data_IF_391993767766
#
_entry.id   IF_391993767766
#
_cell.length_a   1.000
_cell.length_b   1.000
_cell.length_c   1.000
_cell.angle_alpha   90.00
_cell.angle_beta   90.00
_cell.angle_gamma   90.00
#
_symmetry.space_group_name_H-M   'P 1'
#
loop_
_entity.id
_entity.type
_entity.pdbx_description
1 polymer ?
#
# COMPACT_ATOMS: atom_id res chain seq x y z
N UNK A 1 -14.02 14.22 0.82
CA UNK A 1 -14.09 13.44 0.41
C UNK A 1 -12.68 13.75 -0.17
N UNK A 2 -11.92 12.51 0.55
CA UNK A 2 -10.14 12.72 0.06
C UNK A 2 -9.70 12.05 -0.92
N UNK A 3 -9.60 13.10 -2.07
CA UNK A 3 -8.96 12.57 -3.04
C UNK A 3 -7.53 12.85 -3.40
N UNK A 4 -6.73 12.22 -3.96
CA UNK A 4 -5.46 13.25 -4.72
C UNK A 4 -5.22 12.37 -6.25
N UNK A 5 -4.52 13.17 -6.77
CA UNK A 5 -3.48 12.98 -7.90
C UNK A 5 -1.99 12.92 -7.38
N UNK A 6 -1.17 12.10 -7.98
CA UNK A 6 0.10 12.76 -8.07
C UNK A 6 0.49 11.67 -9.68
N UNK A 7 1.46 12.80 -9.83
CA UNK A 7 2.34 12.04 -11.26
C UNK A 7 3.67 12.47 -10.89
N UNK A 8 4.43 11.54 -11.36
CA UNK A 8 5.74 11.18 -10.78
C UNK A 8 6.46 10.94 -12.04
N UNK A 9 7.62 11.39 -12.91
CA UNK A 9 8.04 11.52 -13.96
C UNK A 9 9.73 11.10 -13.84
N UNK A 10 10.57 10.10 -14.13
CA UNK A 10 11.92 10.21 -13.84
C UNK A 10 12.39 9.72 -15.56
N UNK A 11 13.65 9.38 -15.68
CA UNK A 11 14.02 9.20 -16.80
C UNK A 11 13.71 7.59 -17.12
N UNK A 12 13.34 6.63 -15.97
CA UNK A 12 13.03 5.48 -15.85
C UNK A 12 11.52 5.38 -15.98
N UNK A 13 10.66 5.90 -15.44
CA UNK A 13 9.07 5.57 -15.07
C UNK A 13 8.51 6.76 -15.26
N UNK A 14 7.28 6.53 -15.72
CA UNK A 14 6.21 8.04 -15.90
C UNK A 14 5.17 7.00 -15.39
N UNK A 15 4.71 7.88 -14.42
CA UNK A 15 3.42 6.78 -13.57
C UNK A 15 2.29 8.53 -13.01
N UNK A 16 1.17 8.40 -13.19
CA UNK A 16 0.33 8.91 -12.75
C UNK A 16 -0.97 7.61 -12.04
N UNK A 17 -0.71 8.37 -10.64
CA UNK A 17 -1.78 7.07 -9.33
C UNK A 17 -2.55 8.39 -8.80
N UNK A 18 -3.88 8.37 -8.76
CA UNK A 18 -5.39 8.93 -8.30
C UNK A 18 -5.86 7.92 -7.44
N UNK A 19 -6.15 8.18 -6.22
CA UNK A 19 -6.60 7.63 -4.96
C UNK A 19 -7.79 8.28 -4.54
N UNK A 20 -8.62 7.67 -4.24
CA UNK A 20 -9.97 8.21 -3.10
C UNK A 20 -9.61 7.44 -1.68
N UNK A 21 -9.50 7.85 -0.94
CA UNK A 21 -9.04 7.60 0.10
C UNK A 21 -11.31 6.75 0.87
N UNK A 22 -12.21 7.53 0.69
CA UNK A 22 -13.55 7.76 0.76
C UNK A 22 -14.75 6.51 0.05
N UNK A 23 -13.37 6.12 -0.79
CA UNK A 23 -14.23 5.02 -2.29
C UNK A 23 -15.10 3.89 -1.57
N UNK A 24 -15.33 3.57 -2.72
CA UNK A 24 -16.05 1.74 -2.71
C UNK A 24 -15.47 0.70 -3.54
N UNK A 25 -13.92 0.79 -3.67
CA UNK A 25 -13.48 -0.07 -4.28
C UNK A 25 -13.07 -0.12 -5.51
N UNK A 26 -13.12 0.82 -6.38
CA UNK A 26 -13.48 0.99 -7.95
C UNK A 26 -11.58 1.13 -8.17
N UNK A 27 -11.46 0.37 -8.92
CA UNK A 27 -9.84 0.40 -9.91
C UNK A 27 -10.07 0.44 -11.20
N UNK A 28 -9.05 1.11 -11.57
CA UNK A 28 -8.39 1.85 -13.25
C UNK A 28 -7.00 1.14 -12.68
N UNK A 29 -6.12 -0.02 -13.40
CA UNK A 29 -4.98 -0.53 -13.21
C UNK A 29 -4.33 -0.90 -14.32
N UNK A 30 -2.66 -0.59 -14.81
CA UNK A 30 -2.40 -0.29 -15.99
C UNK A 30 -0.90 -0.06 -15.71
N UNK A 31 -0.08 -0.56 -15.12
CA UNK A 31 1.20 -0.88 -14.43
C UNK A 31 2.21 -1.35 -15.53
N UNK A 32 1.78 -2.43 -15.99
CA UNK A 32 2.69 -2.70 -17.10
C UNK A 32 3.49 -3.97 -16.25
N UNK A 33 2.83 -4.38 -15.55
CA UNK A 33 3.52 -5.57 -14.36
C UNK A 33 2.13 -6.13 -13.61
N UNK A 34 1.89 -7.14 -14.49
CA UNK A 34 0.04 -8.12 -14.48
C UNK A 34 0.25 -8.29 -13.28
N UNK A 35 1.11 -8.87 -11.94
CA UNK A 35 1.18 -9.48 -10.90
C UNK A 35 0.75 -8.04 -10.13
N UNK A 36 1.25 -7.02 -10.00
CA UNK A 36 1.23 -5.71 -9.23
C UNK A 36 -0.15 -5.33 -9.08
N UNK A 37 -0.84 -5.22 -10.87
CA UNK A 37 -1.97 -4.78 -10.91
C UNK A 37 -3.20 -5.30 -10.16
N UNK A 38 -2.99 -6.71 -10.23
CA UNK A 38 -3.51 -7.66 -9.32
C UNK A 38 -3.10 -7.67 -7.86
N UNK A 39 -2.37 -7.55 -7.36
CA UNK A 39 -1.92 -6.94 -5.72
C UNK A 39 -2.71 -5.91 -5.74
N UNK A 40 -2.75 -4.51 -6.08
CA UNK A 40 -2.99 -3.05 -5.64
C UNK A 40 -4.69 -3.35 -6.52
N UNK A 41 -5.73 -4.16 -6.83
CA UNK A 41 -6.75 -4.29 -6.98
C UNK A 41 -7.10 -4.79 -5.60
N UNK A 42 -6.15 -5.37 -4.89
CA UNK A 42 -6.53 -6.30 -3.65
C UNK A 42 -6.51 -5.22 -2.75
N UNK A 43 -5.62 -4.02 -2.62
CA UNK A 43 -5.91 -2.98 -1.89
C UNK A 43 -7.04 -1.54 -2.14
N UNK A 44 -7.30 -1.74 -3.38
CA UNK A 44 -8.57 -1.10 -3.85
C UNK A 44 -9.87 -1.68 -3.15
N UNK A 45 -10.25 -3.33 -3.70
CA UNK A 45 -11.35 -3.90 -2.87
C UNK A 45 -11.23 -4.19 -1.82
N UNK A 46 -10.09 -4.30 -1.05
CA UNK A 46 -10.49 -5.07 0.39
C UNK A 46 -10.48 -3.68 1.17
N UNK A 47 -9.96 -2.23 0.43
CA UNK A 47 -9.60 -1.26 1.68
C UNK A 47 -11.23 -0.36 1.16
N UNK A 48 -11.76 -0.20 0.57
CA UNK A 48 -12.98 -0.43 -0.49
C UNK A 48 -12.06 1.37 -0.83
N UNK A 49 -11.33 1.71 -1.38
CA UNK A 49 -10.18 2.83 -1.92
C UNK A 49 -10.10 2.44 -3.40
N UNK A 50 -10.49 3.83 -3.66
CA UNK A 50 -10.54 3.82 -5.37
C UNK A 50 -9.25 3.89 -5.79
N UNK A 51 -9.03 3.58 -6.97
CA UNK A 51 -7.30 3.53 -7.43
C UNK A 51 -7.51 3.78 -8.88
N UNK A 52 -6.68 4.48 -9.08
CA UNK A 52 -6.36 4.61 -10.56
C UNK A 52 -4.72 4.88 -11.08
N UNK A 53 -4.54 4.16 -11.19
CA UNK A 53 -2.86 4.41 -11.49
C UNK A 53 -2.74 3.85 -13.02
N UNK A 54 -1.93 4.18 -14.04
CA UNK A 54 -1.12 4.37 -14.89
C UNK A 54 0.50 4.31 -14.99
N UNK A 55 1.48 3.26 -14.94
CA UNK A 55 2.49 3.52 -15.37
C UNK A 55 3.33 2.63 -16.32
N UNK A 56 4.29 3.43 -16.58
CA UNK A 56 5.23 3.04 -18.20
C UNK A 56 6.82 3.20 -17.56
N UNK A 57 7.38 1.94 -17.58
CA UNK A 57 8.28 1.95 -16.85
C UNK A 57 9.19 1.26 -17.73
N UNK A 58 10.47 1.04 -17.09
CA UNK A 58 11.74 0.12 -18.54
C UNK A 58 11.78 -1.24 -18.20
N UNK A 59 10.79 -1.65 -18.19
CA UNK A 59 10.54 -2.97 -17.97
C UNK A 59 11.18 -3.98 -18.53
N UNK A 60 12.03 -3.65 -20.34
CA UNK A 60 12.72 -4.50 -20.79
C UNK A 60 14.20 -4.72 -19.85
N UNK A 61 14.39 -3.73 -18.91
CA UNK A 61 15.50 -4.22 -18.23
C UNK A 61 14.66 -4.96 -16.96
N UNK A 62 13.80 -5.13 -16.36
CA UNK A 62 13.16 -5.69 -15.43
C UNK A 62 11.80 -5.28 -15.03
N UNK A 63 11.01 -5.37 -13.86
CA UNK A 63 9.69 -4.52 -13.44
C UNK A 63 10.28 -3.65 -11.79
N UNK A 64 11.75 -3.58 -11.76
CA UNK A 64 12.21 -3.18 -10.54
C UNK A 64 11.94 -1.31 -10.18
N UNK A 65 12.21 -0.82 -10.80
CA UNK A 65 11.86 0.69 -10.84
C UNK A 65 10.40 0.90 -11.29
N UNK A 66 9.72 0.13 -12.16
CA UNK A 66 8.34 0.28 -11.92
C UNK A 66 7.35 -0.01 -10.31
N UNK A 67 7.78 -0.94 -9.97
CA UNK A 67 6.98 -1.77 -9.03
C UNK A 67 7.59 -0.65 -7.53
N UNK A 68 8.85 -0.29 -7.43
CA UNK A 68 9.50 0.60 -6.31
C UNK A 68 8.44 2.32 -6.56
N UNK A 69 8.69 2.47 -7.79
CA UNK A 69 8.02 4.17 -8.47
C UNK A 69 6.77 3.95 -8.18
N UNK A 70 5.38 3.04 -8.06
CA UNK A 70 4.14 3.11 -8.33
C UNK A 70 4.49 2.68 -6.53
N UNK A 71 5.00 2.57 -5.61
CA UNK A 71 5.10 2.37 -4.46
C UNK A 71 4.91 3.61 -3.78
N UNK A 72 6.02 4.44 -4.39
CA UNK A 72 6.59 5.60 -4.57
C UNK A 72 5.55 6.66 -4.13
N UNK A 73 4.97 6.69 -5.53
CA UNK A 73 3.74 7.68 -6.15
C UNK A 73 2.56 7.40 -5.34
N UNK A 74 1.82 6.48 -4.90
CA UNK A 74 0.99 5.80 -3.82
C UNK A 74 0.99 6.47 -2.86
N UNK A 75 2.27 6.24 -2.15
CA UNK A 75 2.60 6.60 -1.11
C UNK A 75 2.34 7.99 -1.26
N UNK A 76 2.96 9.07 -1.99
CA UNK A 76 2.48 10.33 -2.14
C UNK A 76 1.20 10.58 -2.00
N UNK A 77 0.06 10.00 -2.93
CA UNK A 77 -0.56 10.21 -3.16
C UNK A 77 -1.63 9.96 -2.06
N UNK A 78 -1.47 8.82 -1.07
CA UNK A 78 -2.34 8.69 0.50
C UNK A 78 -1.58 10.10 1.51
N UNK A 79 -0.54 9.97 1.26
CA UNK A 79 -0.34 10.99 2.24
C UNK A 79 -1.03 12.98 1.93
N UNK A 80 -0.76 13.16 0.10
CA UNK A 80 -1.70 14.18 -0.05
C UNK A 80 -3.28 13.96 0.50
N UNK A 81 -3.53 12.80 0.49
CA UNK A 81 -5.20 12.22 0.36
C UNK A 81 -5.30 12.51 1.71
N UNK A 82 -4.69 12.20 2.62
CA UNK A 82 -4.89 12.40 4.42
C UNK A 82 -4.86 13.83 4.81
N UNK A 83 -3.77 14.60 4.13
CA UNK A 83 -3.40 16.10 4.94
C UNK A 83 -2.75 16.16 5.57
N UNK A 84 -3.22 16.44 7.11
CA UNK A 84 -2.76 16.92 8.34
C UNK A 84 -2.91 16.04 9.27
N UNK A 85 -3.79 14.93 9.20
CA UNK A 85 -3.82 13.42 9.93
C UNK A 85 -4.86 13.96 11.05
N UNK A 86 -5.98 14.94 11.06
CA UNK A 86 -6.57 15.45 11.74
C UNK A 86 -7.72 14.65 11.98
N UNK A 87 -8.46 13.70 13.45
CA UNK A 87 -9.74 13.32 13.35
C UNK A 87 -9.66 11.67 12.62
N UNK A 88 -8.10 11.05 12.06
CA UNK A 88 -8.28 9.66 11.68
C UNK A 88 -7.96 8.94 12.71
N UNK A 89 -7.97 7.89 12.75
CA UNK A 89 -8.01 6.25 13.63
C UNK A 89 -6.37 6.56 14.15
N UNK A 90 -5.55 6.78 13.14
CA UNK A 90 -4.03 6.89 13.02
C UNK A 90 -3.60 5.09 12.98
N UNK A 91 -4.19 4.51 13.83
CA UNK A 91 -3.55 3.11 13.52
C UNK A 91 -4.73 1.97 12.63
N UNK A 92 -3.98 1.34 12.24
CA UNK A 92 -4.72 0.13 11.48
C UNK A 92 -4.29 -1.16 11.35
N UNK A 93 -4.64 -2.37 11.84
CA UNK A 93 -4.31 -3.30 11.64
C UNK A 93 -5.62 -4.42 10.62
N UNK A 94 -5.00 -5.64 10.55
CA UNK A 94 -6.25 -7.04 9.86
C UNK A 94 -4.99 -7.93 9.99
N UNK A 95 -5.63 -8.81 9.96
CA UNK A 95 -5.42 -10.58 9.92
C UNK A 95 -6.17 -11.00 8.80
N UNK A 96 -5.99 -11.49 7.48
CA UNK A 96 -6.23 -12.10 6.38
C UNK A 96 -5.66 -13.27 6.01
N UNK A 97 -6.49 -13.75 6.04
CA UNK A 97 -6.54 -15.89 5.44
C UNK A 97 -6.80 -16.10 3.63
N UNK A 98 -5.74 -16.37 3.09
CA UNK A 98 -6.12 -17.45 2.34
C UNK A 98 -5.75 -18.46 2.09
N UNK A 99 -6.53 -19.63 2.42
CA UNK A 99 -6.69 -20.66 1.83
C UNK A 99 -5.63 -21.63 4.07
N UNK A 100 -4.19 -22.02 3.14
CA UNK A 100 -3.41 -21.85 3.86
C UNK A 100 -2.46 -20.69 4.49
N UNK A 101 -2.42 -19.74 3.85
CA UNK A 101 -1.84 -18.84 4.29
C UNK A 101 -2.46 -17.59 5.41
N UNK A 102 -1.84 -16.87 6.20
CA UNK A 102 -2.39 -16.50 7.09
C UNK A 102 -1.22 -14.66 7.02
N UNK A 103 -1.41 -13.36 7.44
CA UNK A 103 -0.46 -12.29 7.19
C UNK A 103 -1.53 -11.44 8.17
N UNK A 104 -0.64 -11.04 8.72
CA UNK A 104 -0.93 -9.94 9.42
C UNK A 104 -0.21 -8.40 9.13
N UNK A 105 -0.71 -7.06 8.73
CA UNK A 105 -0.64 -5.97 8.43
C UNK A 105 -0.74 -4.87 9.66
N UNK A 106 0.33 -4.17 10.18
CA UNK A 106 -0.08 -3.33 11.30
C UNK A 106 -0.05 -2.09 10.88
N UNK A 107 -0.19 -0.66 10.80
CA UNK A 107 0.22 0.31 10.24
C UNK A 107 -0.08 1.75 11.70
N UNK A 108 0.87 2.28 11.09
CA UNK A 108 0.81 3.78 12.12
C UNK A 108 0.96 4.89 11.30
N UNK A 109 0.20 6.11 10.98
CA UNK A 109 0.55 7.44 10.58
C UNK A 109 1.35 8.04 11.70
N UNK A 110 2.46 7.76 11.51
CA UNK A 110 3.51 8.25 12.74
C UNK A 110 4.11 9.67 12.28
N UNK A 111 4.26 9.99 11.15
CA UNK A 111 5.07 10.88 10.07
C UNK A 111 6.55 10.48 10.13
N UNK A 112 6.96 9.06 10.30
CA UNK A 112 7.63 8.48 10.70
C UNK A 112 7.88 7.54 10.00
N UNK A 113 8.87 7.21 8.75
CA UNK A 113 9.01 6.23 8.06
C UNK A 113 9.58 4.87 8.79
N UNK A 114 9.02 3.57 8.17
CA UNK A 114 9.45 2.61 9.13
C UNK A 114 9.21 1.09 8.44
N UNK A 115 9.36 0.66 7.98
CA UNK A 115 9.02 -0.83 7.38
C UNK A 115 9.94 -1.92 8.11
N UNK A 116 8.78 -2.82 8.98
CA UNK A 116 9.16 -4.48 9.36
C UNK A 116 8.58 -4.79 7.87
N UNK A 117 9.70 -5.96 7.36
CA UNK A 117 8.33 -6.90 6.56
C UNK A 117 9.23 -8.25 6.71
N UNK A 118 8.47 -9.24 6.80
CA UNK A 118 8.61 -10.75 7.35
C UNK A 118 8.24 -11.40 6.84
N UNK A 119 8.01 -11.79 5.19
CA UNK A 119 7.49 -12.64 4.62
C UNK A 119 8.50 -14.13 4.07
N UNK A 120 8.79 -14.54 4.83
CA UNK A 120 9.58 -16.19 4.41
C UNK A 120 8.73 -16.80 3.03
N UNK A 121 9.00 -15.96 2.00
CA UNK A 121 8.85 -16.35 0.57
C UNK A 121 9.36 -18.21 0.67
N UNK A 122 8.33 -19.17 -0.20
CA UNK A 122 9.10 -20.57 -0.44
C UNK A 122 9.42 -20.36 -1.35
N UNK A 123 9.63 -19.55 -3.15
CA UNK A 123 9.87 -19.66 -3.88
C UNK A 123 10.32 -17.93 -4.52
N UNK A 124 11.04 -17.64 -5.17
CA UNK A 124 11.79 -16.34 -5.87
C UNK A 124 10.97 -15.62 -6.74
N UNK A 125 9.78 -16.32 -7.07
CA UNK A 125 9.02 -15.80 -8.06
C UNK A 125 7.27 -16.60 -8.14
N UNK A 126 6.58 -15.61 -8.65
CA UNK A 126 5.16 -15.93 -8.75
C UNK A 126 4.85 -15.71 -10.38
N UNK A 127 4.31 -16.12 -11.12
CA UNK A 127 4.76 -16.16 -12.71
C UNK A 127 6.17 -15.88 -12.98
N UNK A 128 5.86 -14.20 -13.68
CA UNK A 128 6.92 -13.49 -13.96
C UNK A 128 7.55 -13.08 -12.88
N UNK A 129 6.52 -12.48 -11.81
CA UNK A 129 7.30 -11.40 -10.87
C UNK A 129 7.84 -11.86 -9.54
N UNK A 130 9.52 -11.40 -9.41
CA UNK A 130 10.06 -11.14 -8.56
C UNK A 130 9.82 -11.02 -7.01
N UNK A 131 9.58 -11.73 -5.94
CA UNK A 131 8.68 -11.67 -4.84
C UNK A 131 9.63 -10.56 -4.41
N UNK A 132 10.57 -10.99 -4.25
CA UNK A 132 12.06 -9.79 -3.94
C UNK A 132 11.10 -7.93 -4.20
N UNK A 133 10.67 -8.05 -5.27
CA UNK A 133 9.95 -6.83 -5.53
C UNK A 133 8.51 -5.98 -4.49
N UNK A 134 8.64 -7.01 -3.64
CA UNK A 134 7.34 -6.55 -2.80
C UNK A 134 7.58 -5.64 -1.39
N UNK A 135 8.49 -5.91 -1.07
CA UNK A 135 9.37 -5.43 -0.26
C UNK A 135 9.83 -3.81 -0.49
N UNK A 136 9.83 -3.58 -1.52
CA UNK A 136 10.76 -2.14 -2.58
C UNK A 136 9.16 -1.20 -2.77
N UNK A 137 8.28 -2.37 -3.23
CA UNK A 137 6.76 -1.62 -3.22
C UNK A 137 6.45 -0.62 -2.03
N UNK A 138 6.72 -1.46 -0.74
CA UNK A 138 6.20 -1.28 0.76
C UNK A 138 7.54 -0.17 1.00
N UNK A 139 8.65 -0.16 1.01
CA UNK A 139 9.38 0.58 1.25
C UNK A 139 9.35 2.22 0.38
N UNK A 140 9.17 1.92 -1.05
CA UNK A 140 8.70 3.21 -1.33
C UNK A 140 7.46 3.85 -0.37
N UNK A 141 6.57 2.97 -0.58
CA UNK A 141 5.07 3.40 0.08
C UNK A 141 5.44 4.10 1.30
N UNK A 142 6.07 3.39 2.10
CA UNK A 142 6.57 3.88 3.48
C UNK A 142 6.98 5.08 3.68
N UNK A 143 8.29 5.35 3.05
CA UNK A 143 8.84 6.58 3.03
C UNK A 143 7.84 7.97 2.42
N UNK A 144 7.00 7.46 1.59
CA UNK A 144 6.29 8.44 0.57
C UNK A 144 5.19 9.00 2.12
N UNK A 145 4.28 7.93 1.98
CA UNK A 145 3.19 8.29 2.73
C UNK A 145 3.29 8.64 4.67
N UNK A 146 5.01 8.61 5.11
CA UNK A 146 5.35 8.95 6.30
C UNK A 146 4.72 7.87 7.43
N UNK A 147 4.90 6.97 7.16
CA UNK A 147 4.02 5.72 8.10
C UNK A 147 5.15 4.97 8.59
N UNK A 148 4.82 4.38 9.78
CA UNK A 148 5.14 3.18 10.28
C UNK A 148 4.62 1.36 9.96
N UNK A 149 5.26 0.83 9.17
CA UNK A 149 4.21 -0.78 8.71
C UNK A 149 5.03 -1.50 8.91
N UNK A 150 4.02 -2.51 9.84
CA UNK A 150 4.25 -4.32 10.17
C UNK A 150 3.34 -5.16 9.22
N UNK A 151 4.67 -5.30 8.48
CA UNK A 151 4.38 -6.88 7.84
C UNK A 151 4.80 -8.42 8.11
N UNK A 152 4.05 -9.36 8.15
CA UNK A 152 4.45 -10.58 9.05
C UNK A 152 3.36 -11.34 7.91
N UNK A 153 4.05 -12.35 7.23
CA UNK A 153 3.42 -13.79 6.57
C UNK A 153 3.68 -14.90 8.24
N UNK A 154 2.72 -15.18 8.49
CA UNK A 154 2.40 -15.98 9.73
C UNK A 154 2.35 -17.69 9.99
N UNK A 155 1.69 -17.36 8.55
CA UNK A 155 1.80 -19.00 7.64
C UNK A 155 1.72 -18.76 6.31
N UNK A 156 2.07 -19.82 5.22
CA UNK A 156 1.83 -20.09 4.19
C UNK A 156 3.01 -20.92 3.97
N UNK A 157 2.50 -21.60 2.09
CA UNK A 157 3.42 -22.23 1.60
C UNK A 157 3.56 -21.95 -0.22
N UNK A 158 2.21 -21.43 -0.27
CA UNK A 158 2.22 -20.84 -2.14
C UNK A 158 2.48 -18.86 -1.66
N UNK A 159 3.47 -19.09 -2.15
CA UNK A 159 4.03 -17.78 -2.50
C UNK A 159 3.15 -16.82 -2.91
N UNK A 160 2.10 -17.13 -3.75
CA UNK A 160 1.23 -16.49 -4.08
C UNK A 160 0.09 -15.72 -3.11
N UNK A 161 -0.48 -17.13 -2.43
CA UNK A 161 -1.30 -17.04 -0.93
C UNK A 161 -0.51 -15.87 -0.04
N UNK A 162 0.39 -16.04 0.01
CA UNK A 162 1.26 -15.42 0.79
C UNK A 162 1.24 -13.64 0.59
N UNK A 163 1.57 -13.36 -0.36
CA UNK A 163 1.76 -12.29 -0.88
C UNK A 163 0.33 -11.29 -1.22
N UNK A 164 -0.30 -12.14 -1.55
CA UNK A 164 -2.15 -11.62 -2.08
C UNK A 164 -2.73 -11.41 -0.48
N UNK A 165 -2.47 -12.38 0.79
CA UNK A 165 -2.92 -12.18 1.51
C UNK A 165 -2.56 -11.02 2.43
N UNK A 166 -1.01 -10.45 1.78
CA UNK A 166 -0.76 -9.29 2.67
C UNK A 166 -1.18 -8.21 2.21
N UNK A 167 -1.03 -8.14 0.61
CA UNK A 167 -1.86 -7.20 0.42
C UNK A 167 -3.47 -6.69 0.68
N UNK A 168 -4.21 -7.70 1.01
CA UNK A 168 -5.65 -7.76 1.31
C UNK A 168 -5.51 -6.80 2.67
N UNK A 169 -4.36 -7.29 3.91
CA UNK A 169 -4.38 -7.02 5.06
C UNK A 169 -4.23 -5.81 4.74
N UNK A 170 -3.05 -5.58 3.95
CA UNK A 170 -2.45 -3.98 4.15
C UNK A 170 -3.92 -3.14 3.58
N UNK A 171 -4.71 -3.92 2.72
CA UNK A 171 -5.96 -2.54 1.93
C UNK A 171 -6.77 -2.34 3.11
N UNK A 172 -6.98 -2.90 4.09
CA UNK A 172 -7.77 -2.80 5.21
C UNK A 172 -6.65 -2.60 6.36
N UNK A 173 -5.95 -2.52 7.15
CA UNK A 173 -5.34 -1.87 7.47
C UNK A 173 -5.42 -0.50 7.12
N UNK A 174 -4.96 0.03 6.12
CA UNK A 174 -4.93 1.39 5.52
C UNK A 174 -6.34 1.85 5.71
N UNK A 175 -7.40 1.41 5.58
CA UNK A 175 -8.60 2.12 5.56
C UNK A 175 -9.13 2.37 6.90
N UNK A 176 -8.77 0.87 7.90
CA UNK A 176 -8.80 1.37 9.24
C UNK A 176 -8.08 2.74 9.65
N UNK A 177 -6.70 2.74 9.54
CA UNK A 177 -6.21 3.62 9.72
C UNK A 177 -6.26 5.48 9.45
N UNK A 178 -6.90 5.22 8.39
CA UNK A 178 -7.40 6.70 7.59
C UNK A 178 -8.97 6.97 7.89
N UNK A 179 -9.77 5.88 8.34
CA UNK A 179 -11.05 5.91 8.58
C UNK A 179 -11.38 7.25 9.87
N UNK A 180 -12.38 8.17 9.63
CA UNK A 180 -12.69 9.37 10.78
C UNK A 180 -13.02 8.64 11.45
N UNK A 181 -12.69 8.89 12.81
CA UNK A 181 -13.24 8.92 14.09
C UNK A 181 -13.81 10.07 14.76
N UNK A 182 -15.33 9.97 14.88
CA UNK A 182 -15.60 10.78 15.27
C UNK A 182 -15.54 11.29 16.58
N UNK A 183 -15.42 10.33 17.30
CA UNK A 183 -14.88 10.77 18.73
C UNK A 183 -13.60 11.63 18.77
N UNK A 184 -12.93 12.10 17.76
CA UNK A 184 -11.49 12.57 17.66
C UNK A 184 -11.23 13.78 17.10
N UNK A 185 -12.78 13.87 16.43
CA UNK A 185 -12.63 15.08 15.42
C UNK A 185 -11.94 16.32 15.43
N UNK A 186 -11.33 16.51 14.43
CA UNK A 186 -10.64 17.77 14.65
C UNK A 186 -9.24 17.54 15.46
N UNK A 187 -8.46 16.78 16.18
CA UNK A 187 -7.54 16.41 17.00
C UNK A 187 -6.73 15.57 16.39
N UNK A 188 -5.32 15.84 16.51
CA UNK A 188 -4.57 15.27 15.91
C UNK A 188 -4.43 14.51 17.14
N UNK A 189 -4.28 12.77 16.22
CA UNK A 189 -4.03 11.30 17.77
C UNK A 189 -2.70 11.53 17.79
N UNK A 190 -2.19 12.53 18.66
CA UNK A 190 -0.99 12.31 19.30
C UNK A 190 -0.87 13.18 20.33
N UNK A 191 -0.42 12.85 21.77
CA UNK A 191 0.04 13.18 23.18
C UNK A 191 0.94 14.61 23.07
N UNK A 192 1.81 14.59 21.87
CA UNK A 192 2.54 15.35 21.65
C UNK A 192 2.28 17.01 20.82
N UNK A 193 0.61 16.68 20.23
CA UNK A 193 -0.37 17.33 19.39
C UNK A 193 0.44 17.94 18.06
N UNK A 194 0.94 16.82 17.67
CA UNK A 194 1.54 16.88 16.16
C UNK A 194 2.24 15.39 15.48
N UNK A 195 1.95 15.17 14.32
CA UNK A 195 2.74 13.80 13.68
C UNK A 195 3.71 13.90 12.60
#
# INVERSE_FOLDING_TARGET
>A
MRVAEVVRNTSETQIRAKINLDGTGQQKLATGVPFLDHMLDQIARHGLIDLDIEAHGDTHIDDHHTVEDVGITLGQAVAKAVGERKGIRRYGHAYVPLDEALSRVVIDFSGRPGLEFHVPFTRARIGTFDVDLSIEFFRGFVNHAGVTLHIDNLRGINAHHQLETVFKAFGRALRMAVELDERAAGQIPSTKGSL
#
